data_IF_143923962566
#
_entry.id   IF_143923962566
#
_cell.length_a   1.000
_cell.length_b   1.000
_cell.length_c   1.000
_cell.angle_alpha   90.00
_cell.angle_beta   90.00
_cell.angle_gamma   90.00
#
_symmetry.space_group_name_H-M   'P 1'
#
loop_
_entity.id
_entity.type
_entity.pdbx_description
1 polymer ?
#
# COMPACT_ATOMS: atom_id res chain seq x y z
N UNK A 1 10.69 -12.05 -2.70
CA UNK A 1 10.41 -13.11 -2.80
C UNK A 1 11.13 -14.72 -2.36
N UNK A 2 10.51 -15.72 -1.89
CA UNK A 2 10.97 -16.85 -1.28
C UNK A 2 11.13 -18.06 -2.12
N UNK A 3 12.16 -18.92 -2.17
CA UNK A 3 11.93 -20.20 -2.39
C UNK A 3 11.08 -21.01 -1.22
N UNK A 4 10.64 -22.14 -1.57
CA UNK A 4 10.13 -22.93 -0.82
C UNK A 4 11.23 -23.93 0.62
N UNK A 5 12.45 -24.36 -0.59
CA UNK A 5 13.81 -24.41 0.17
C UNK A 5 14.19 -23.88 0.94
N UNK A 6 14.57 -22.70 0.73
CA UNK A 6 15.03 -21.57 1.17
C UNK A 6 14.43 -21.22 2.50
N UNK A 7 12.58 -21.43 2.52
CA UNK A 7 11.97 -21.00 3.81
C UNK A 7 12.29 -22.65 4.93
N UNK A 8 12.19 -23.55 4.25
CA UNK A 8 12.58 -24.71 4.80
C UNK A 8 13.97 -24.63 5.80
N UNK A 9 14.91 -24.31 5.26
CA UNK A 9 16.34 -23.94 5.53
C UNK A 9 16.25 -22.92 6.62
N UNK A 10 15.23 -21.72 6.44
CA UNK A 10 15.29 -20.59 6.85
C UNK A 10 14.55 -21.08 8.72
N UNK A 11 13.46 -21.90 8.69
CA UNK A 11 13.03 -22.06 9.56
C UNK A 11 13.50 -23.36 10.31
N UNK A 12 14.58 -23.83 10.02
CA UNK A 12 15.92 -25.04 11.19
C UNK A 12 16.53 -23.71 11.86
N UNK A 13 17.03 -22.97 11.02
CA UNK A 13 17.68 -22.06 11.29
C UNK A 13 17.81 -21.01 12.32
N UNK A 14 16.10 -20.19 12.13
CA UNK A 14 15.97 -19.34 12.92
C UNK A 14 16.12 -19.87 14.27
N UNK A 15 15.40 -21.21 14.97
CA UNK A 15 14.58 -21.80 15.80
C UNK A 15 16.29 -22.04 16.59
N UNK A 16 16.89 -22.32 15.54
CA UNK A 16 18.28 -22.77 16.55
C UNK A 16 18.95 -21.01 17.12
N UNK A 17 19.19 -20.18 15.97
CA UNK A 17 19.91 -19.04 16.69
C UNK A 17 19.20 -17.99 17.73
N UNK A 18 18.10 -18.65 17.46
CA UNK A 18 17.28 -17.74 18.89
C UNK A 18 16.59 -16.13 19.23
N UNK A 19 17.59 -15.60 17.61
CA UNK A 19 17.93 -14.47 17.62
C UNK A 19 16.28 -12.91 18.00
N UNK A 20 16.23 -12.76 19.32
CA UNK A 20 15.08 -11.79 19.26
C UNK A 20 15.24 -10.25 19.39
N UNK A 21 14.55 -9.22 18.66
CA UNK A 21 14.35 -8.07 18.97
C UNK A 21 13.70 -7.74 20.13
N UNK A 22 14.52 -6.93 21.71
CA UNK A 22 13.74 -6.73 22.38
C UNK A 22 12.91 -5.43 22.14
N UNK A 23 11.56 -5.50 23.13
CA UNK A 23 10.65 -4.18 23.04
C UNK A 23 10.32 -3.56 24.85
N UNK A 24 10.59 -2.81 25.47
CA UNK A 24 10.29 -2.88 26.54
C UNK A 24 9.15 -2.32 26.53
N UNK A 25 7.68 -2.34 27.35
CA UNK A 25 6.38 -2.07 27.42
C UNK A 25 6.35 -2.01 28.81
N UNK A 26 5.15 -1.45 28.66
CA UNK A 26 4.15 -1.15 29.87
C UNK A 26 3.09 -2.10 29.92
N UNK A 27 3.19 -3.24 30.23
CA UNK A 27 2.20 -4.62 30.24
C UNK A 27 1.26 -4.18 31.68
N UNK A 28 -0.28 -4.25 31.11
CA UNK A 28 -0.86 -4.62 32.40
C UNK A 28 -1.19 -5.73 32.48
N UNK A 29 -1.14 -5.76 34.11
CA UNK A 29 -1.41 -7.30 34.60
C UNK A 29 -2.42 -7.10 35.60
N UNK A 30 -2.77 -8.50 36.14
CA UNK A 30 -3.58 -7.88 37.52
C UNK A 30 -3.14 -7.25 38.81
N UNK A 31 -1.81 -6.74 38.86
CA UNK A 31 -1.75 -6.14 40.24
C UNK A 31 -1.31 -4.49 39.54
N UNK A 32 -1.74 -4.15 38.34
CA UNK A 32 -1.70 -2.55 37.68
C UNK A 32 -0.77 -2.91 36.65
N UNK A 33 0.05 -1.88 36.23
CA UNK A 33 1.16 -1.85 34.94
C UNK A 33 2.32 -2.14 35.48
N UNK A 34 2.91 -3.26 34.84
CA UNK A 34 4.43 -3.46 35.06
C UNK A 34 5.41 -3.54 34.00
N UNK A 35 6.49 -3.12 34.16
CA UNK A 35 7.96 -3.04 33.00
C UNK A 35 7.84 -4.32 32.43
N UNK A 36 7.75 -4.77 31.18
CA UNK A 36 8.36 -6.25 30.89
C UNK A 36 8.63 -6.14 29.34
N UNK A 37 9.48 -7.10 28.66
CA UNK A 37 10.34 -7.18 27.88
C UNK A 37 9.32 -7.92 26.88
N UNK A 38 8.98 -7.18 25.46
CA UNK A 38 8.30 -8.25 24.60
C UNK A 38 9.11 -8.64 23.59
N UNK A 39 9.76 -9.73 23.20
CA UNK A 39 10.61 -10.39 22.25
C UNK A 39 9.93 -10.71 21.03
N UNK A 40 10.57 -10.17 19.84
CA UNK A 40 9.82 -10.19 18.21
C UNK A 40 10.87 -10.81 17.80
N UNK A 41 10.60 -11.54 16.01
CA UNK A 41 11.36 -12.22 15.58
C UNK A 41 10.60 -11.24 14.10
N UNK A 42 11.25 -10.56 13.52
CA UNK A 42 10.83 -10.13 12.34
C UNK A 42 11.27 -11.05 10.94
N UNK A 43 10.02 -10.75 9.96
CA UNK A 43 10.40 -11.89 8.83
C UNK A 43 11.62 -11.31 7.61
N UNK A 44 12.17 -10.30 8.09
CA UNK A 44 13.38 -10.08 6.74
C UNK A 44 14.50 -10.59 8.23
N UNK A 45 14.58 -11.01 9.59
CA UNK A 45 15.83 -11.88 10.25
C UNK A 45 16.25 -13.09 9.29
N UNK A 46 15.15 -13.34 8.07
CA UNK A 46 15.68 -14.29 7.09
C UNK A 46 17.17 -13.99 6.07
N UNK A 47 17.24 -12.51 6.29
CA UNK A 47 17.75 -12.29 4.81
C UNK A 47 18.91 -12.74 5.07
N UNK A 48 20.02 -13.06 6.28
CA UNK A 48 21.11 -13.50 6.15
C UNK A 48 21.39 -14.94 5.73
N UNK A 49 20.57 -15.58 6.05
CA UNK A 49 20.49 -17.03 5.29
C UNK A 49 20.50 -17.33 3.55
N UNK A 50 20.05 -16.19 3.49
CA UNK A 50 19.81 -16.05 1.57
C UNK A 50 21.06 -16.44 0.84
N UNK A 51 21.55 -17.65 0.00
CA UNK A 51 22.88 -17.48 -0.63
C UNK A 51 22.99 -16.44 -1.51
N UNK A 52 21.80 -15.64 -1.98
CA UNK A 52 22.22 -14.27 -2.73
C UNK A 52 20.54 -13.74 -2.66
N UNK A 53 20.89 -12.50 -2.87
CA UNK A 53 19.76 -11.23 -2.66
C UNK A 53 19.71 -10.69 -3.20
N UNK A 54 18.54 -10.29 -4.13
CA UNK A 54 17.82 -9.17 -4.89
C UNK A 54 17.36 -7.98 -4.63
N UNK A 55 18.05 -7.03 -4.92
CA UNK A 55 16.40 -5.84 -4.26
C UNK A 55 15.76 -5.64 -5.78
N UNK A 56 14.25 -5.27 -5.67
CA UNK A 56 13.83 -4.98 -6.68
C UNK A 56 13.42 -2.90 -6.55
N UNK A 57 13.74 -1.97 -6.95
CA UNK A 57 12.87 -1.13 -6.59
C UNK A 57 11.81 -1.13 -8.27
N UNK A 58 10.45 -0.75 -7.78
CA UNK A 58 9.37 -0.85 -8.50
C UNK A 58 9.08 0.68 -8.62
N UNK A 59 10.37 1.55 -8.99
CA UNK A 59 9.68 3.01 -9.53
C UNK A 59 8.62 3.35 -10.62
N UNK A 60 7.07 3.48 -10.27
CA UNK A 60 6.25 4.48 -11.48
C UNK A 60 6.58 5.18 -11.62
N UNK A 61 6.79 5.43 -13.05
CA UNK A 61 7.27 6.78 -13.12
C UNK A 61 5.44 7.57 -13.34
N UNK A 62 5.13 8.56 -12.75
CA UNK A 62 4.24 9.72 -12.36
C UNK A 62 4.28 10.42 -13.89
N UNK A 63 4.20 10.25 -15.06
CA UNK A 63 3.65 11.39 -15.53
C UNK A 63 3.24 12.55 -14.95
N UNK A 64 3.93 14.01 -14.88
CA UNK A 64 3.14 15.11 -14.14
C UNK A 64 2.47 16.03 -15.21
N UNK A 65 1.11 15.27 -14.53
CA UNK A 65 -0.30 16.14 -14.83
C UNK A 65 -0.25 17.27 -14.04
N UNK A 66 -1.11 18.52 -15.09
CA UNK A 66 -0.97 19.80 -13.65
C UNK A 66 -1.88 19.38 -12.22
N UNK A 67 -2.40 18.50 -12.10
CA UNK A 67 -3.54 17.59 -10.96
C UNK A 67 -2.27 17.51 -10.19
N UNK A 68 -0.98 17.32 -10.81
CA UNK A 68 0.11 16.54 -9.31
C UNK A 68 0.64 17.60 -8.76
N UNK A 69 0.82 18.90 -9.16
CA UNK A 69 1.31 20.12 -8.67
C UNK A 69 0.10 20.90 -7.58
N UNK A 70 -1.08 20.57 -7.73
CA UNK A 70 -2.31 21.34 -6.83
C UNK A 70 -2.16 20.47 -5.67
N UNK A 71 -1.65 19.01 -5.67
CA UNK A 71 -2.14 17.97 -4.61
C UNK A 71 -0.96 17.30 -3.78
N UNK A 72 0.25 17.87 -3.99
CA UNK A 72 1.77 17.31 -3.29
C UNK A 72 2.77 18.06 -3.21
N UNK A 73 2.80 19.28 -1.84
CA UNK A 73 4.09 19.45 -1.88
C UNK A 73 4.89 19.09 -1.19
N UNK A 74 4.43 18.08 -0.99
CA UNK A 74 5.82 16.85 -0.17
C UNK A 74 6.33 15.92 -1.31
N UNK A 75 7.84 16.06 -1.18
CA UNK A 75 8.30 14.58 -1.68
C UNK A 75 8.60 13.25 -0.88
N UNK A 76 7.52 12.76 -1.35
CA UNK A 76 7.26 11.27 -1.09
C UNK A 76 6.78 10.71 -2.47
N UNK A 77 8.33 9.81 -2.98
CA UNK A 77 8.53 9.04 -4.18
C UNK A 77 7.44 7.60 -4.16
N UNK A 78 6.90 7.65 -3.23
CA UNK A 78 6.19 5.69 -3.07
C UNK A 78 4.76 5.68 -3.17
N UNK A 79 4.21 6.53 -4.10
CA UNK A 79 2.45 6.77 -4.39
C UNK A 79 1.64 5.89 -4.81
N UNK A 80 2.16 5.16 -5.61
CA UNK A 80 1.38 4.13 -6.47
C UNK A 80 1.24 2.34 -5.92
N UNK A 81 1.78 2.20 -5.12
CA UNK A 81 1.34 0.43 -4.73
C UNK A 81 1.89 -0.06 -2.98
N UNK A 82 1.58 1.42 -1.85
CA UNK A 82 2.35 1.24 -0.75
C UNK A 82 1.15 2.43 -0.21
N UNK A 83 0.27 2.02 0.41
CA UNK A 83 -0.80 2.86 1.56
C UNK A 83 -0.95 1.68 2.39
N UNK A 84 -0.76 1.45 3.80
CA UNK A 84 -0.41 1.14 4.83
C UNK A 84 -1.40 1.69 5.77
N UNK A 85 -2.03 1.01 6.53
CA UNK A 85 -3.31 1.48 7.42
C UNK A 85 -2.56 1.35 8.52
N UNK A 86 -2.04 2.02 9.43
CA UNK A 86 -1.45 2.22 10.69
C UNK A 86 -2.02 2.41 11.77
N UNK A 87 -2.93 3.88 11.79
CA UNK A 87 -3.35 4.74 12.14
C UNK A 87 -4.67 5.04 12.35
N UNK A 88 -5.50 5.32 13.19
CA UNK A 88 -6.88 5.92 13.21
C UNK A 88 -6.92 7.15 12.37
N UNK A 89 -8.08 7.24 11.69
CA UNK A 89 -8.61 8.63 11.02
C UNK A 89 -8.48 9.54 11.80
N UNK A 90 -7.81 10.72 11.57
CA UNK A 90 -7.53 12.07 12.20
C UNK A 90 -5.86 12.33 12.79
N UNK A 91 -5.00 10.88 12.24
CA UNK A 91 -4.07 10.85 12.26
C UNK A 91 -3.44 11.72 10.98
N UNK A 92 -2.16 12.17 11.44
CA UNK A 92 -1.06 12.59 10.08
C UNK A 92 -0.81 11.68 8.71
N UNK A 93 -0.50 10.38 8.84
CA UNK A 93 -0.08 9.67 8.43
C UNK A 93 -1.03 8.15 7.92
N UNK A 94 -0.90 7.45 7.21
CA UNK A 94 -1.21 5.76 6.94
C UNK A 94 -2.62 5.60 7.94
N UNK A 95 -3.50 6.43 8.10
CA UNK A 95 -4.87 6.47 7.80
C UNK A 95 -6.11 5.76 6.58
N UNK A 96 -7.15 5.02 7.35
CA UNK A 96 -8.24 4.36 6.26
C UNK A 96 -8.29 5.14 5.25
N UNK A 97 -8.50 6.70 6.06
CA UNK A 97 -9.35 7.67 4.84
C UNK A 97 -7.84 8.17 3.52
N UNK A 98 -6.16 8.40 4.06
CA UNK A 98 -4.90 8.40 3.55
C UNK A 98 -4.98 7.53 2.04
N UNK A 99 -5.23 5.80 2.58
CA UNK A 99 -4.94 4.63 1.83
C UNK A 99 -6.21 4.58 1.11
N UNK A 100 -7.38 4.96 1.27
CA UNK A 100 -8.59 4.79 0.05
C UNK A 100 -8.40 6.23 -0.89
N UNK A 101 -7.94 7.34 -0.46
CA UNK A 101 -7.63 8.59 -1.36
C UNK A 101 -6.40 7.74 -2.07
N UNK A 102 -5.19 7.23 -2.22
CA UNK A 102 -4.20 7.16 -3.11
C UNK A 102 -4.51 6.17 -3.41
N UNK A 103 -5.41 5.04 -3.41
CA UNK A 103 -6.66 3.58 -4.28
C UNK A 103 -7.43 4.53 -5.20
N UNK A 104 -8.37 5.66 -4.32
CA UNK A 104 -9.28 6.24 -6.05
C UNK A 104 -8.82 7.15 -6.75
N UNK A 105 -7.64 7.69 -6.21
CA UNK A 105 -6.11 8.56 -7.28
C UNK A 105 -5.71 7.48 -8.35
N UNK A 106 -5.07 6.41 -7.94
CA UNK A 106 -4.60 5.13 -8.76
C UNK A 106 -5.66 4.66 -9.74
N UNK A 107 -6.84 4.82 -9.59
CA UNK A 107 -8.11 3.82 -10.50
C UNK A 107 -8.37 5.35 -11.24
N UNK A 108 -8.72 6.40 -11.23
CA UNK A 108 -8.84 7.83 -11.88
C UNK A 108 -7.71 7.84 -12.64
N UNK A 109 -6.42 7.35 -11.85
CA UNK A 109 -5.40 7.75 -13.38
C UNK A 109 -5.48 6.59 -14.35
N UNK A 110 -6.16 5.18 -14.03
CA UNK A 110 -6.14 4.21 -14.93
C UNK A 110 -7.21 4.15 -15.84
N UNK A 111 -8.62 5.13 -15.16
CA UNK A 111 -9.72 5.26 -16.09
C UNK A 111 -9.02 6.49 -17.15
N UNK A 112 -8.41 7.36 -16.75
CA UNK A 112 -8.22 8.43 -17.50
C UNK A 112 -6.87 8.37 -18.71
N UNK A 113 -6.39 7.30 -18.38
CA UNK A 113 -5.16 6.46 -19.18
C UNK A 113 -6.15 5.62 -20.37
N UNK A 114 -6.85 4.88 -19.85
CA UNK A 114 -7.80 3.94 -20.92
C UNK A 114 -8.69 5.03 -21.48
N UNK A 115 -8.66 6.50 -21.67
CA UNK A 115 -9.18 7.15 -22.87
C UNK A 115 -11.18 7.24 -22.28
N UNK A 116 -11.06 7.59 -21.11
CA UNK A 116 -12.02 7.83 -20.15
C UNK A 116 -11.85 9.16 -19.42
N UNK A 117 -13.12 10.05 -19.41
CA UNK A 117 -12.79 11.05 -18.82
C UNK A 117 -13.98 11.26 -17.86
N UNK A 118 -13.08 12.00 -16.22
CA UNK A 118 -14.09 11.78 -15.23
C UNK A 118 -14.60 13.53 -14.93
N UNK A 119 -15.85 13.28 -14.07
CA UNK A 119 -16.48 14.65 -13.93
C UNK A 119 -16.72 14.02 -12.09
N UNK A 120 -17.11 15.34 -11.00
CA UNK A 120 -17.31 15.56 -9.90
C UNK A 120 -17.68 16.71 -9.46
N UNK A 121 -18.83 16.31 -8.93
CA UNK A 121 -19.60 17.37 -7.68
C UNK A 121 -18.84 17.93 -6.50
N UNK A 122 -17.90 17.18 -5.71
CA UNK A 122 -17.15 17.19 -4.87
C UNK A 122 -15.79 17.24 -5.08
N UNK A 123 -14.98 17.94 -4.54
CA UNK A 123 -13.72 17.87 -4.56
C UNK A 123 -12.63 16.33 -4.90
N UNK A 124 -12.11 16.15 -5.87
CA UNK A 124 -11.48 14.56 -5.95
C UNK A 124 -10.28 14.74 -5.27
N UNK A 125 -9.82 15.43 -3.55
CA UNK A 125 -9.50 14.87 -2.59
C UNK A 125 -10.05 14.35 -1.81
N UNK A 126 -11.44 13.84 -1.88
CA UNK A 126 -12.34 13.53 -1.01
C UNK A 126 -13.62 12.61 -2.22
N UNK A 127 -13.29 12.57 -3.41
CA UNK A 127 -13.94 11.48 -3.96
C UNK A 127 -12.96 11.07 -4.99
N UNK A 128 -13.24 9.75 -5.83
CA UNK A 128 -13.00 9.25 -7.21
C UNK A 128 -14.00 7.91 -7.98
N UNK A 129 -13.00 7.25 -8.51
CA UNK A 129 -13.58 5.99 -9.05
C UNK A 129 -13.02 5.08 -8.40
N UNK A 130 -13.68 3.63 -8.13
CA UNK A 130 -13.34 3.09 -7.57
C UNK A 130 -13.49 1.78 -9.27
N UNK A 131 -12.32 0.89 -9.33
CA UNK A 131 -11.86 -0.76 -10.15
C UNK A 131 -12.32 -1.34 -9.14
N UNK A 132 -13.05 -2.30 -9.63
CA UNK A 132 -12.78 -3.41 -8.97
C UNK A 132 -10.99 -4.40 -9.76
N UNK A 133 -10.77 -5.10 -8.49
CA UNK A 133 -9.82 -5.89 -8.88
C UNK A 133 -10.14 -7.02 -9.69
N UNK A 134 -11.46 -7.62 -10.16
CA UNK A 134 -11.60 -8.44 -10.99
C UNK A 134 -11.75 -7.95 -12.04
N UNK A 135 -11.95 -6.44 -12.49
CA UNK A 135 -11.92 -5.81 -14.40
C UNK A 135 -10.45 -5.19 -14.10
N UNK A 136 -9.75 -4.95 -13.60
CA UNK A 136 -8.58 -4.73 -13.82
C UNK A 136 -7.45 -4.81 -12.87
N UNK A 137 -6.43 -5.82 -12.75
CA UNK A 137 -5.61 -5.60 -11.30
C UNK A 137 -4.40 -4.50 -11.49
N UNK A 138 -4.23 -4.12 -12.79
CA UNK A 138 -2.72 -3.17 -12.79
C UNK A 138 -2.86 -1.87 -13.62
N UNK A 139 -4.72 -1.62 -14.30
CA UNK A 139 -4.88 -0.76 -15.06
C UNK A 139 -5.07 -1.51 -17.02
N UNK A 140 -4.99 -2.31 -16.82
CA UNK A 140 -4.91 -3.16 -18.14
C UNK A 140 -6.59 -3.35 -18.45
N UNK A 141 -6.98 -3.86 -19.53
CA UNK A 141 -8.22 -4.44 -20.19
C UNK A 141 -9.34 -2.90 -19.93
N UNK A 142 -8.77 -1.84 -19.63
CA UNK A 142 -10.05 -1.02 -19.16
C UNK A 142 -10.69 0.16 -20.42
N UNK A 143 -9.99 0.75 -21.59
CA UNK A 143 -10.38 0.73 -22.90
C UNK A 143 -11.46 0.55 -23.32
N UNK A 144 -11.82 -1.22 -23.76
CA UNK A 144 -13.29 -1.67 -23.88
C UNK A 144 -14.46 -0.64 -23.26
N UNK A 145 -13.64 -0.51 -21.85
CA UNK A 145 -14.88 -0.16 -20.61
C UNK A 145 -15.03 1.83 -20.35
N UNK A 146 -13.78 2.24 -20.65
CA UNK A 146 -13.64 3.72 -20.60
C UNK A 146 -13.35 4.97 -22.02
N UNK A 147 -13.18 4.17 -22.97
CA UNK A 147 -12.57 4.73 -23.97
C UNK A 147 -14.05 5.65 -24.36
N UNK A 148 -13.73 7.18 -24.49
CA UNK A 148 -14.97 7.89 -25.05
C UNK A 148 -15.91 7.93 -23.66
N UNK A 149 -15.74 7.49 -22.93
CA UNK A 149 -17.28 7.83 -21.82
C UNK A 149 -16.77 8.30 -20.81
N UNK A 150 -17.76 8.90 -19.98
CA UNK A 150 -17.13 9.99 -18.74
C UNK A 150 -18.17 9.34 -17.79
N UNK A 151 -16.97 9.12 -16.65
CA UNK A 151 -17.60 8.87 -15.09
C UNK A 151 -17.88 9.77 -14.44
N UNK A 152 -19.26 10.00 -13.75
CA UNK A 152 -19.34 11.19 -12.62
C UNK A 152 -19.46 10.50 -11.37
N UNK A 153 -17.94 10.92 -10.31
CA UNK A 153 -17.63 10.48 -9.38
C UNK A 153 -18.49 11.12 -8.13
N UNK A 154 -18.78 10.17 -6.71
CA UNK A 154 -18.13 8.57 -6.93
C UNK A 154 -18.89 7.28 -7.61
N UNK A 155 -18.02 6.96 -8.12
CA UNK A 155 -18.47 5.75 -8.72
C UNK A 155 -17.28 4.46 -8.99
N UNK A 156 -18.49 3.55 -9.09
CA UNK A 156 -17.51 2.08 -9.22
C UNK A 156 -17.37 1.35 -10.82
N UNK A 157 -16.14 0.64 -11.10
CA UNK A 157 -16.26 -0.45 -12.34
C UNK A 157 -16.43 -1.52 -11.68
N UNK A 158 -17.02 -2.26 -12.29
CA UNK A 158 -17.32 -3.52 -11.51
C UNK A 158 -17.92 -4.72 -12.63
N UNK A 159 -18.07 -5.93 -12.73
CA UNK A 159 -18.93 -6.70 -13.44
C UNK A 159 -19.95 -6.52 -13.04
#
# INVERSE_FOLDING_TARGET
MFTSDFLNQVASGLEKDSIYHLAEKKIPSIHGQTVGYKLEQFIFDAFPYAPSTALYEKTIKITRSALHELLAPTRTRARNKFAPVKNVNGSNFDTPDSARLLVLRLHARWVVAAGGFLTHSVPLYSTGVEVSPLVSYVGENLEPICRGRTFHAPCEITF
#
